data_IF_639434766093
#
_entry.id   IF_639434766093
#
_cell.length_a   1.000
_cell.length_b   1.000
_cell.length_c   1.000
_cell.angle_alpha   90.00
_cell.angle_beta   90.00
_cell.angle_gamma   90.00
#
_symmetry.space_group_name_H-M   'P 1'
#
loop_
_entity.id
_entity.type
_entity.pdbx_description
1 polymer ?
#
# COMPACT_ATOMS: atom_id res chain seq x y z
N UNK A 1 -5.10 -29.83 -21.45
CA UNK A 1 -4.57 -29.81 -19.86
C UNK A 1 -4.88 -29.99 -18.51
N UNK A 2 -4.55 -30.93 -17.60
CA UNK A 2 -5.08 -31.10 -16.27
C UNK A 2 -5.58 -30.06 -15.57
N UNK A 3 -6.40 -30.25 -14.79
CA UNK A 3 -7.12 -28.92 -13.57
C UNK A 3 -5.84 -28.20 -12.15
N UNK A 4 -4.63 -29.53 -12.13
CA UNK A 4 -4.23 -29.42 -11.29
C UNK A 4 -2.91 -28.93 -11.43
N UNK A 5 -2.45 -29.08 -13.02
CA UNK A 5 -1.60 -28.25 -13.41
C UNK A 5 -2.13 -26.89 -13.46
N UNK A 6 -2.79 -26.68 -14.47
CA UNK A 6 -3.53 -25.35 -14.72
C UNK A 6 -3.35 -24.38 -13.53
N UNK A 7 -4.14 -25.17 -12.59
CA UNK A 7 -4.09 -24.37 -10.88
C UNK A 7 -2.94 -23.95 -10.46
N UNK A 8 -1.59 -25.17 -10.28
CA UNK A 8 -0.99 -24.75 -10.13
C UNK A 8 -0.37 -23.71 -11.03
N UNK A 9 -0.17 -23.15 -11.92
CA UNK A 9 0.37 -22.20 -12.71
C UNK A 9 -0.80 -21.02 -12.23
N UNK A 10 -1.83 -21.09 -12.80
CA UNK A 10 -2.97 -19.90 -11.82
C UNK A 10 -2.82 -19.34 -10.97
N UNK A 11 -2.41 -19.81 -10.25
CA UNK A 11 -2.52 -19.51 -8.42
C UNK A 11 -0.45 -19.08 -7.89
N UNK A 12 -0.05 -19.59 -9.03
CA UNK A 12 1.30 -19.58 -8.62
C UNK A 12 1.87 -17.62 -7.86
N UNK A 13 2.28 -17.66 -6.57
CA UNK A 13 2.61 -16.90 -5.97
C UNK A 13 1.81 -16.15 -5.02
N UNK A 14 0.93 -16.25 -5.19
CA UNK A 14 -0.22 -16.07 -4.10
C UNK A 14 -0.23 -16.71 -3.12
N UNK A 15 -0.75 -16.13 -1.65
CA UNK A 15 -0.53 -16.46 -0.40
C UNK A 15 -1.32 -18.19 -0.58
N UNK A 16 -1.17 -18.96 0.79
CA UNK A 16 -1.39 -20.54 0.79
C UNK A 16 -2.89 -20.44 0.67
N UNK A 17 -3.63 -19.38 1.63
CA UNK A 17 -5.06 -19.40 2.06
C UNK A 17 -6.09 -18.78 0.67
N UNK A 18 -5.31 -17.85 -0.31
CA UNK A 18 -5.82 -17.76 -1.66
C UNK A 18 -5.69 -18.86 -2.53
N UNK A 19 -4.70 -19.49 -2.18
CA UNK A 19 -4.59 -21.05 -3.32
C UNK A 19 -5.54 -21.56 -2.90
N UNK A 20 -5.57 -22.21 -1.88
CA UNK A 20 -6.61 -22.81 -1.27
C UNK A 20 -7.84 -22.62 -2.16
N UNK A 21 -8.87 -21.48 -1.50
CA UNK A 21 -9.91 -21.29 -2.01
C UNK A 21 -9.81 -20.68 -3.43
N UNK A 22 -9.15 -20.40 -4.17
CA UNK A 22 -9.08 -20.39 -5.79
C UNK A 22 -9.17 -21.94 -5.88
N UNK A 23 -8.44 -22.51 -5.69
CA UNK A 23 -8.93 -24.31 -5.83
C UNK A 23 -9.84 -24.88 -5.66
N UNK A 24 -10.55 -24.30 -4.97
CA UNK A 24 -11.93 -24.92 -4.51
C UNK A 24 -12.98 -24.23 -5.33
N UNK A 25 -12.70 -23.39 -5.57
CA UNK A 25 -13.96 -22.20 -6.24
C UNK A 25 -13.41 -22.92 -7.89
N UNK A 26 -12.13 -22.95 -8.13
CA UNK A 26 -12.48 -23.55 -9.80
C UNK A 26 -12.66 -25.20 -9.93
N UNK A 27 -12.41 -25.75 -8.82
CA UNK A 27 -12.70 -27.20 -8.81
C UNK A 27 -13.83 -27.17 -9.14
N UNK A 28 -14.77 -26.51 -7.88
CA UNK A 28 -16.59 -26.83 -8.32
C UNK A 28 -17.02 -25.99 -9.57
N UNK A 29 -16.17 -24.91 -10.12
CA UNK A 29 -17.02 -24.23 -11.34
C UNK A 29 -16.90 -25.87 -12.67
N UNK A 30 -15.51 -26.04 -12.83
CA UNK A 30 -15.24 -27.31 -13.57
C UNK A 30 -15.94 -28.41 -13.29
N UNK A 31 -16.41 -28.76 -12.15
CA UNK A 31 -17.71 -30.02 -11.78
C UNK A 31 -19.15 -29.34 -12.75
N UNK A 32 -19.50 -27.96 -12.54
CA UNK A 32 -21.06 -27.53 -12.41
C UNK A 32 -20.80 -27.26 -13.98
N UNK A 33 -19.71 -27.24 -14.79
CA UNK A 33 -19.42 -27.09 -16.42
C UNK A 33 -19.76 -28.64 -17.07
N UNK A 34 -19.48 -29.50 -16.02
CA UNK A 34 -19.55 -30.91 -16.46
C UNK A 34 -18.40 -31.95 -17.41
N UNK A 35 -17.18 -30.94 -17.59
CA UNK A 35 -15.85 -30.92 -18.39
C UNK A 35 -14.95 -31.91 -18.18
N UNK A 36 -14.42 -32.59 -19.05
CA UNK A 36 -13.35 -33.75 -18.40
C UNK A 36 -12.23 -32.78 -18.47
N UNK A 37 -11.22 -33.23 -17.57
CA UNK A 37 -9.74 -32.82 -17.21
C UNK A 37 -9.02 -32.38 -18.51
N UNK A 38 -9.57 -32.93 -19.41
CA UNK A 38 -8.81 -32.43 -20.85
C UNK A 38 -8.96 -30.95 -21.02
N UNK A 39 -10.00 -30.55 -21.13
CA UNK A 39 -11.03 -29.01 -21.63
C UNK A 39 -11.16 -28.49 -20.62
N UNK A 40 -9.92 -27.88 -19.62
CA UNK A 40 -10.00 -27.17 -18.71
C UNK A 40 -9.52 -25.66 -18.88
N UNK A 41 -8.91 -25.91 -20.15
CA UNK A 41 -8.34 -24.38 -20.40
C UNK A 41 -9.41 -23.55 -21.79
N UNK A 42 -10.69 -24.69 -22.26
CA UNK A 42 -11.43 -24.19 -23.06
C UNK A 42 -12.38 -23.62 -22.00
N UNK A 43 -12.91 -23.69 -20.70
CA UNK A 43 -13.42 -23.31 -19.52
C UNK A 43 -13.47 -22.13 -18.79
N UNK A 44 -12.02 -22.65 -18.30
CA UNK A 44 -11.15 -21.04 -17.70
C UNK A 44 -10.40 -20.18 -18.51
N UNK A 45 -10.13 -20.64 -19.95
CA UNK A 45 -9.01 -19.59 -20.61
C UNK A 45 -7.51 -20.50 -20.25
N UNK A 46 -6.46 -19.36 -20.44
CA UNK A 46 -5.40 -19.56 -20.14
C UNK A 46 -4.76 -19.64 -18.55
N UNK A 47 -4.19 -20.17 -18.06
CA UNK A 47 -3.69 -20.14 -16.12
C UNK A 47 -2.57 -18.59 -16.07
N UNK A 48 -2.30 -18.23 -17.64
CA UNK A 48 -1.26 -17.06 -17.55
C UNK A 48 -2.48 -15.48 -17.28
N UNK A 49 -3.08 -15.35 -17.99
CA UNK A 49 -4.38 -14.28 -18.02
C UNK A 49 -5.28 -14.79 -16.54
N UNK A 50 -5.58 -15.28 -16.03
CA UNK A 50 -5.88 -16.10 -14.89
C UNK A 50 -5.01 -15.56 -13.49
N UNK A 51 -3.84 -15.82 -13.58
CA UNK A 51 -2.61 -15.34 -12.87
C UNK A 51 -2.78 -14.14 -12.50
N UNK A 52 -2.52 -13.00 -13.79
CA UNK A 52 -2.75 -11.63 -13.68
C UNK A 52 -4.16 -11.37 -13.53
N UNK A 53 -5.13 -11.77 -13.93
CA UNK A 53 -6.14 -11.36 -13.05
C UNK A 53 -6.37 -11.88 -11.33
N UNK A 54 -5.32 -12.50 -11.31
CA UNK A 54 -5.77 -12.75 -9.91
C UNK A 54 -4.84 -12.04 -9.07
N UNK A 55 -3.51 -11.64 -9.62
CA UNK A 55 -2.85 -10.68 -9.19
C UNK A 55 -3.13 -9.15 -9.05
N UNK A 56 -4.26 -8.80 -9.93
CA UNK A 56 -4.89 -7.82 -9.72
C UNK A 56 -5.84 -7.18 -8.40
N UNK A 57 -6.37 -8.31 -7.65
CA UNK A 57 -7.40 -8.36 -7.10
C UNK A 57 -6.53 -8.76 -5.56
N UNK A 58 -5.73 -9.96 -5.66
CA UNK A 58 -4.86 -10.28 -4.01
C UNK A 58 -3.27 -10.12 -4.34
N UNK A 59 -2.95 -10.14 -3.23
CA UNK A 59 -1.77 -9.74 -3.03
C UNK A 59 -0.83 -11.03 -3.10
N UNK A 60 0.38 -10.91 -3.67
CA UNK A 60 1.55 -12.51 -3.78
C UNK A 60 1.60 -12.50 -2.04
N UNK A 61 2.22 -13.90 -2.16
CA UNK A 61 3.27 -13.97 -0.64
C UNK A 61 3.92 -13.57 -0.37
N UNK A 62 4.97 -12.75 -1.54
CA UNK A 62 6.11 -11.79 -2.06
C UNK A 62 5.93 -10.37 -0.86
N UNK A 63 4.82 -9.84 -1.84
CA UNK A 63 4.23 -8.66 -1.30
C UNK A 63 3.85 -8.72 0.30
N UNK A 64 3.42 -9.52 0.66
CA UNK A 64 2.92 -10.14 2.24
C UNK A 64 3.86 -9.80 3.04
N UNK A 65 5.15 -10.52 2.74
CA UNK A 65 6.16 -10.68 3.28
C UNK A 65 7.00 -9.21 3.83
N UNK A 66 6.77 -8.38 2.09
CA UNK A 66 6.90 -6.87 2.29
C UNK A 66 6.43 -6.10 3.55
N UNK A 67 5.40 -6.23 3.47
CA UNK A 67 4.40 -5.34 3.83
C UNK A 67 4.75 -5.78 5.58
N UNK A 68 5.17 -7.00 6.29
CA UNK A 68 5.26 -7.87 7.83
C UNK A 68 6.01 -6.41 8.06
N UNK A 69 5.67 -6.23 9.91
CA UNK A 69 6.04 -4.93 10.52
C UNK A 69 7.72 -5.20 10.91
N UNK A 70 8.69 -4.89 9.89
CA UNK A 70 10.33 -5.34 9.91
C UNK A 70 10.80 -4.09 11.38
N UNK A 71 11.29 -4.17 11.69
CA UNK A 71 12.21 -2.83 12.77
C UNK A 71 13.06 -1.90 11.79
N UNK A 72 13.22 -2.80 11.04
CA UNK A 72 14.01 -1.78 9.80
C UNK A 72 13.27 -0.52 8.77
N UNK A 73 11.96 -0.90 8.47
CA UNK A 73 11.12 0.14 8.05
C UNK A 73 10.44 0.75 9.09
N UNK A 74 10.24 0.66 10.38
CA UNK A 74 10.15 1.14 11.13
C UNK A 74 10.92 2.56 11.69
N UNK A 75 11.97 1.97 11.81
CA UNK A 75 13.14 2.69 11.82
C UNK A 75 13.54 3.79 10.76
N UNK A 76 13.45 3.31 9.61
CA UNK A 76 13.43 4.15 7.92
C UNK A 76 12.40 4.81 7.95
N UNK A 77 11.61 4.90 8.21
CA UNK A 77 10.46 5.80 8.33
C UNK A 77 10.82 6.61 9.30
N UNK A 78 11.13 6.78 10.53
CA UNK A 78 11.21 7.64 11.69
C UNK A 78 12.58 8.13 11.31
N UNK A 79 13.56 7.80 10.33
CA UNK A 79 14.86 8.55 10.03
C UNK A 79 14.63 9.04 8.83
N UNK A 80 13.79 9.08 8.41
CA UNK A 80 13.60 10.08 6.64
C UNK A 80 12.35 10.94 7.40
N UNK A 81 10.87 10.82 8.06
CA UNK A 81 10.52 11.84 9.15
C UNK A 81 11.24 12.64 10.12
N UNK A 82 12.30 12.47 10.48
CA UNK A 82 13.80 13.11 11.08
C UNK A 82 14.43 13.79 10.35
N UNK A 83 14.93 13.32 8.91
CA UNK A 83 15.78 13.83 7.68
C UNK A 83 15.12 14.99 7.25
N UNK A 84 13.80 14.67 6.63
CA UNK A 84 12.77 16.08 6.50
C UNK A 84 12.64 16.95 7.27
N UNK A 85 12.52 16.89 8.41
CA UNK A 85 12.68 17.58 9.45
C UNK A 85 13.79 18.46 10.04
N UNK A 86 14.77 17.43 10.07
CA UNK A 86 15.88 18.06 10.03
C UNK A 86 16.07 19.22 8.70
N UNK A 87 16.03 19.12 7.23
CA UNK A 87 16.19 20.21 6.10
C UNK A 87 15.03 21.07 6.01
N UNK A 88 13.90 21.05 6.50
CA UNK A 88 12.81 22.16 7.00
C UNK A 88 13.49 22.95 7.81
N UNK A 89 13.89 22.65 9.16
CA UNK A 89 14.96 23.22 10.00
C UNK A 89 16.25 24.14 9.47
N UNK A 90 16.66 23.50 8.88
CA UNK A 90 17.62 24.21 8.34
C UNK A 90 17.48 24.92 7.18
N UNK A 91 16.37 24.75 6.81
CA UNK A 91 16.30 25.67 5.13
C UNK A 91 15.32 27.02 5.90
N UNK A 92 14.29 26.61 7.19
CA UNK A 92 14.31 27.83 7.56
C UNK A 92 14.93 29.14 8.23
N UNK A 93 16.42 27.96 9.28
CA UNK A 93 17.30 28.82 10.09
C UNK A 93 17.98 29.42 9.21
N UNK A 94 18.48 29.68 7.78
CA UNK A 94 19.07 30.12 6.54
C UNK A 94 18.47 31.25 6.38
N UNK A 95 16.56 31.58 6.46
CA UNK A 95 15.94 32.22 5.65
C UNK A 95 15.61 33.62 6.58
N UNK A 96 16.42 33.56 8.04
CA UNK A 96 15.66 34.42 8.84
C UNK A 96 13.93 34.55 9.16
N UNK A 97 13.43 32.95 8.97
CA UNK A 97 12.17 32.60 8.75
C UNK A 97 11.89 31.25 9.49
N UNK A 98 11.74 31.56 10.83
CA UNK A 98 11.99 30.65 11.78
C UNK A 98 10.64 30.04 12.16
N UNK A 99 9.65 30.92 11.68
CA UNK A 99 7.75 30.87 11.88
C UNK A 99 7.51 29.46 10.83
N UNK A 100 7.56 29.63 9.88
CA UNK A 100 7.07 28.70 8.53
C UNK A 100 7.73 27.05 8.95
N UNK A 101 8.93 26.85 9.22
CA UNK A 101 9.63 25.91 9.52
C UNK A 101 9.37 25.01 10.87
N UNK A 102 8.79 25.55 11.83
CA UNK A 102 8.36 25.19 13.34
C UNK A 102 6.93 24.61 12.98
N UNK A 103 6.03 25.49 12.12
CA UNK A 103 4.38 25.19 12.35
C UNK A 103 4.63 23.94 11.51
N UNK A 104 5.43 23.60 10.27
CA UNK A 104 5.06 22.66 9.61
C UNK A 104 5.71 21.36 10.05
N UNK A 105 6.49 21.35 11.01
CA UNK A 105 7.18 20.02 12.08
C UNK A 105 6.30 19.89 12.96
N UNK A 106 5.44 20.78 13.78
CA UNK A 106 4.19 20.48 14.46
C UNK A 106 3.00 19.68 14.00
N UNK A 107 2.98 20.15 13.10
CA UNK A 107 1.71 19.40 11.62
C UNK A 107 2.24 18.33 11.85
N UNK A 108 3.35 17.77 11.04
CA UNK A 108 4.01 16.95 10.70
C UNK A 108 3.72 16.00 12.11
N UNK A 109 4.04 15.99 13.09
CA UNK A 109 4.34 15.43 14.81
C UNK A 109 2.68 15.11 15.12
N UNK A 110 1.78 15.97 14.65
CA UNK A 110 0.50 15.95 15.00
C UNK A 110 -0.21 14.63 14.14
N UNK A 111 -0.12 14.81 12.72
CA UNK A 111 -0.69 13.75 12.19
C UNK A 111 0.08 12.52 12.32
N UNK A 112 1.42 11.99 12.75
CA UNK A 112 1.78 10.83 12.64
C UNK A 112 1.53 10.46 14.28
N UNK A 113 1.60 11.08 14.95
CA UNK A 113 1.08 10.74 16.38
C UNK A 113 -0.43 10.62 16.55
N UNK A 114 -0.94 11.01 15.56
CA UNK A 114 -2.75 10.66 15.01
C UNK A 114 -2.84 9.51 14.43
N UNK A 115 -2.42 9.63 13.58
CA UNK A 115 -2.54 8.31 12.53
C UNK A 115 -1.72 6.98 13.47
N UNK A 116 -0.83 7.20 14.23
CA UNK A 116 -0.13 6.27 14.79
C UNK A 116 -1.16 5.52 15.77
N UNK A 117 -1.68 6.65 17.29
CA UNK A 117 -3.17 6.00 17.97
C UNK A 117 -4.14 5.42 16.88
N UNK A 118 -4.38 5.80 15.51
CA UNK A 118 -5.63 5.43 14.91
C UNK A 118 -5.33 3.88 14.82
N UNK A 119 -4.27 3.84 13.71
CA UNK A 119 -3.54 2.56 13.58
C UNK A 119 -3.99 1.56 14.42
N UNK A 120 -3.78 1.65 15.84
CA UNK A 120 -3.84 0.83 16.57
C UNK A 120 -4.79 -0.78 16.39
N UNK A 121 -5.93 -0.14 16.09
CA UNK A 121 -7.01 -1.15 15.89
C UNK A 121 -6.90 -1.64 15.05
N UNK A 122 -6.15 -1.55 13.85
CA UNK A 122 -5.96 -2.02 12.39
C UNK A 122 -4.96 -3.58 12.70
N UNK A 123 -5.25 -4.39 11.84
CA UNK A 123 -4.31 -5.42 11.43
C UNK A 123 -2.66 -4.95 11.17
N UNK A 124 -1.77 -5.69 11.52
CA UNK A 124 -0.02 -5.40 11.92
C UNK A 124 0.52 -5.16 10.16
N UNK A 125 -0.38 -5.59 9.85
CA UNK A 125 0.33 -5.40 8.05
C UNK A 125 -0.12 -4.23 7.26
N UNK A 126 -1.93 -4.19 7.48
CA UNK A 126 -2.07 -2.59 7.20
C UNK A 126 -1.86 -0.98 7.85
N UNK A 127 -1.02 -1.55 9.49
CA UNK A 127 -0.55 -0.66 10.36
C UNK A 127 0.59 0.01 9.38
N UNK A 128 1.25 -1.38 9.54
CA UNK A 128 2.73 -0.93 8.67
C UNK A 128 2.68 -0.35 7.72
N UNK A 129 1.67 -0.82 6.79
CA UNK A 129 1.72 -0.19 5.24
C UNK A 129 0.97 1.42 5.16
N UNK A 130 0.10 1.40 6.33
CA UNK A 130 -0.39 3.04 6.99
C UNK A 130 0.69 4.05 7.39
N UNK A 131 1.76 3.15 8.30
CA UNK A 131 2.71 4.05 8.99
C UNK A 131 3.69 4.17 7.66
N UNK A 132 4.26 3.67 7.29
CA UNK A 132 5.22 4.19 6.29
C UNK A 132 4.97 5.24 5.14
N UNK A 133 3.67 4.85 4.74
CA UNK A 133 2.84 5.62 3.77
C UNK A 133 2.40 6.80 4.32
N UNK A 134 1.97 7.20 5.13
CA UNK A 134 1.88 8.15 6.59
C UNK A 134 2.81 8.90 6.66
N UNK A 135 4.49 8.14 7.42
CA UNK A 135 5.24 9.00 7.56
C UNK A 135 5.60 9.86 6.13
N UNK A 136 5.94 9.29 5.10
CA UNK A 136 6.01 9.96 3.88
C UNK A 136 5.20 11.15 3.30
N UNK A 137 4.02 11.09 3.82
CA UNK A 137 2.55 11.83 3.44
C UNK A 137 3.01 13.27 4.63
N UNK A 138 3.47 12.70 5.73
CA UNK A 138 3.58 13.68 6.65
C UNK A 138 4.38 14.61 6.55
N UNK A 139 5.88 14.13 6.11
CA UNK A 139 6.59 15.14 5.38
C UNK A 139 6.90 16.27 4.27
N UNK A 140 5.99 15.30 2.97
CA UNK A 140 5.52 15.90 1.87
C UNK A 140 4.63 16.94 2.67
N UNK A 141 3.55 16.84 3.43
CA UNK A 141 2.45 17.58 4.04
C UNK A 141 3.36 19.06 4.55
N UNK A 142 4.30 19.14 5.29
CA UNK A 142 5.31 19.96 5.92
C UNK A 142 6.04 20.78 4.83
N UNK A 143 6.40 20.16 3.68
CA UNK A 143 7.19 20.90 2.90
C UNK A 143 5.95 21.70 1.80
N UNK A 144 5.04 21.28 1.93
CA UNK A 144 3.80 21.63 1.33
C UNK A 144 3.29 22.96 1.94
N UNK A 145 2.76 22.62 3.10
CA UNK A 145 2.54 23.69 4.04
C UNK A 145 3.60 25.02 4.07
N UNK A 146 4.49 24.21 4.01
CA UNK A 146 6.22 25.69 4.07
C UNK A 146 5.78 26.54 2.63
N UNK A 147 5.57 25.67 1.56
CA UNK A 147 5.69 26.03 0.17
C UNK A 147 3.83 26.78 0.14
N UNK A 148 3.10 26.62 0.86
CA UNK A 148 2.57 27.34 0.89
C UNK A 148 2.36 28.55 1.36
N UNK A 149 2.95 28.58 2.59
CA UNK A 149 2.94 29.86 3.19
C UNK A 149 4.30 30.78 2.62
N UNK A 150 5.37 30.54 1.39
CA UNK A 150 5.95 31.23 0.72
C UNK A 150 5.77 31.54 -0.30
N UNK A 151 4.36 31.32 -0.84
CA UNK A 151 3.52 31.44 -2.35
C UNK A 151 3.41 32.60 -1.70
N UNK A 152 3.12 33.21 -1.09
CA UNK A 152 2.39 34.41 -0.65
C UNK A 152 3.60 35.61 -1.19
N UNK A 153 5.04 34.67 -0.47
CA UNK A 153 6.36 35.79 -0.84
C UNK A 153 6.92 35.85 -2.26
N UNK A 154 6.39 34.61 -2.81
CA UNK A 154 6.42 34.81 -4.85
C UNK A 154 7.74 33.53 -4.74
N UNK A 155 7.38 33.02 -4.00
CA UNK A 155 8.95 31.40 -3.91
C UNK A 155 8.28 30.35 -3.07
N UNK A 156 7.56 28.98 -3.96
CA UNK A 156 8.15 28.70 -4.91
C UNK A 156 6.92 29.31 -5.59
N UNK A 157 7.01 28.75 -7.25
CA UNK A 157 5.86 29.29 -8.44
C UNK A 157 4.58 27.84 -7.99
N UNK A 158 3.95 28.66 -8.14
CA UNK A 158 2.18 28.56 -7.89
C UNK A 158 1.77 27.00 -8.46
N UNK A 159 2.32 26.82 -9.50
CA UNK A 159 1.96 25.14 -10.55
C UNK A 159 2.56 24.19 -9.04
N UNK A 160 3.89 24.22 -8.67
CA UNK A 160 4.46 23.40 -7.76
C UNK A 160 3.38 23.28 -6.54
N UNK A 161 2.85 24.39 -6.06
CA UNK A 161 2.18 24.11 -4.69
C UNK A 161 0.63 23.71 -4.98
N UNK A 162 0.44 23.72 -6.74
CA UNK A 162 -1.05 23.33 -6.88
C UNK A 162 -0.96 22.10 -7.42
N UNK A 163 0.16 21.43 -7.89
CA UNK A 163 0.49 20.21 -8.68
C UNK A 163 0.78 19.32 -7.21
N UNK A 164 0.75 19.28 -5.92
CA UNK A 164 1.69 18.36 -4.77
C UNK A 164 0.30 17.97 -4.74
N UNK A 165 -0.38 18.19 -3.93
CA UNK A 165 -2.32 17.89 -4.05
C UNK A 165 -2.79 16.66 -5.53
N UNK A 166 -2.23 16.58 -6.55
CA UNK A 166 -2.60 15.72 -7.61
C UNK A 166 -1.58 14.84 -7.43
N UNK A 167 -0.39 14.60 -7.02
CA UNK A 167 0.80 13.41 -6.83
C UNK A 167 0.02 12.99 -5.31
N UNK A 168 -0.79 13.65 -4.50
CA UNK A 168 -1.27 13.24 -2.90
C UNK A 168 -2.61 12.21 -3.84
N UNK A 169 -3.35 12.71 -4.07
CA UNK A 169 -4.84 12.06 -4.97
C UNK A 169 -4.33 10.84 -5.03
N UNK A 170 -3.35 10.83 -6.44
CA UNK A 170 -2.96 9.64 -7.11
C UNK A 170 -1.80 8.61 -6.30
N UNK A 171 -1.31 9.22 -5.00
CA UNK A 171 -0.53 8.07 -4.14
C UNK A 171 -2.10 7.77 -3.34
N UNK A 172 -2.95 8.07 -2.74
CA UNK A 172 -3.89 7.98 -2.13
C UNK A 172 -5.01 6.96 -2.75
N UNK A 173 -4.86 6.95 -3.91
CA UNK A 173 -5.91 6.11 -4.48
C UNK A 173 -5.10 4.68 -4.89
N UNK A 174 -3.66 4.85 -5.30
CA UNK A 174 -2.76 3.44 -4.86
C UNK A 174 -2.99 2.97 -3.76
N UNK A 175 -2.51 3.55 -3.03
CA UNK A 175 -2.71 2.74 -1.02
C UNK A 175 -4.58 2.77 -0.68
N UNK A 176 -5.23 3.49 -1.15
CA UNK A 176 -6.48 2.61 -1.02
C UNK A 176 -6.60 1.43 -1.98
N UNK A 177 -6.22 1.07 -3.10
CA UNK A 177 -6.06 -0.55 -3.97
C UNK A 177 -5.27 -1.03 -3.31
N UNK A 178 -4.52 -0.67 -2.75
CA UNK A 178 -3.18 -1.87 -1.81
C UNK A 178 -4.00 -2.45 -0.78
N UNK A 179 -4.76 -1.42 0.15
CA UNK A 179 -5.50 -1.80 1.08
C UNK A 179 -6.63 -2.79 1.00
N UNK A 180 -7.16 -2.52 -0.12
CA UNK A 180 -8.18 -3.16 -0.59
C UNK A 180 -7.98 -4.73 -0.61
N UNK A 181 -6.37 -4.86 -1.39
CA UNK A 181 -5.70 -5.82 -1.88
C UNK A 181 -5.69 -6.92 -0.54
N UNK A 182 -4.90 -6.17 0.33
CA UNK A 182 -4.58 -6.59 1.73
C UNK A 182 -5.62 -7.05 2.19
N UNK A 183 -6.78 -6.42 2.51
CA UNK A 183 -7.58 -6.75 2.95
C UNK A 183 -8.57 -7.92 2.48
N UNK A 184 -8.21 -8.37 1.41
CA UNK A 184 -9.15 -9.36 0.91
C UNK A 184 -8.26 -10.36 0.85
N UNK A 185 -7.35 -10.58 0.38
CA UNK A 185 -5.79 -11.42 0.90
C UNK A 185 -5.86 -12.05 2.36
N UNK A 186 -5.85 -10.86 3.40
CA UNK A 186 -5.92 -11.30 4.79
C UNK A 186 -7.19 -12.13 5.52
N UNK A 187 -8.23 -11.89 4.67
CA UNK A 187 -9.93 -11.90 4.86
C UNK A 187 -9.75 -13.92 4.38
N UNK A 188 -9.02 -14.07 3.12
CA UNK A 188 -9.22 -15.52 2.32
C UNK A 188 -7.94 -16.17 3.82
N UNK A 189 -6.87 -15.79 3.94
CA UNK A 189 -5.62 -16.38 5.09
C UNK A 189 -6.57 -17.29 6.16
N UNK A 190 -7.18 -16.47 6.69
CA UNK A 190 -7.84 -16.27 7.89
C UNK A 190 -8.95 -17.62 7.93
N UNK A 191 -9.68 -17.55 6.62
CA UNK A 191 -10.32 -18.55 6.12
C UNK A 191 -9.69 -19.98 6.00
N UNK A 192 -8.42 -19.96 5.06
CA UNK A 192 -7.84 -21.36 5.01
C UNK A 192 -6.86 -21.91 6.30
N UNK A 193 -6.79 -20.91 7.34
CA UNK A 193 -6.42 -21.77 8.75
C UNK A 193 -7.48 -22.01 9.33
N UNK A 194 -8.86 -22.03 9.38
CA UNK A 194 -9.33 -23.14 9.45
C UNK A 194 -9.94 -24.17 9.48
N UNK A 195 -9.07 -25.08 9.78
CA UNK A 195 -9.54 -26.65 9.61
C UNK A 195 -11.00 -27.37 9.68
#
# INVERSE_FOLDING_TARGET
>A
MRLEAWLALATAGLTPGVQARMRAEYTAHVQDAGVGEGDVQAVLGTPEEARQALGRLYLTAHDLDGLRPSRIHFLGSWLLAGYGTLLLLLWAGGNDQVGPGLTGVLVAGLVLGGLTIWTRRLAPELRALLRVQGGLWAVNLSFWLGWLTGGWTGEPPLWLVLGFPLVWVCWGAEVRFRSRKLYRTLALEQQGARP
#
